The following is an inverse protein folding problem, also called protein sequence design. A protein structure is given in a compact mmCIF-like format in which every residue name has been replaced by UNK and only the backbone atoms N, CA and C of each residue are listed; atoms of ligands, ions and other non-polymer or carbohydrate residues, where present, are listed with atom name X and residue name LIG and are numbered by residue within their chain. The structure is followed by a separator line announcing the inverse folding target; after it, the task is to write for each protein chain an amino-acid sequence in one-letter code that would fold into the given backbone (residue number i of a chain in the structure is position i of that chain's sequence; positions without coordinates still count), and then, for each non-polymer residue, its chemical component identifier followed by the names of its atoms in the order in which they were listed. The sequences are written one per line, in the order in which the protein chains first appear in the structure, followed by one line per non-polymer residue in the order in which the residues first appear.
data_IF_248181039504
#
_entry.id   IF_248181039504
#
_cell.length_a   1.000
_cell.length_b   1.000
_cell.length_c   1.000
_cell.angle_alpha   90.00
_cell.angle_beta   90.00
_cell.angle_gamma   90.00
#
_symmetry.space_group_name_H-M   'P 1'
#
loop_
_entity.id
_entity.type
_entity.pdbx_description
1 polymer ?
#
# COMPACT_ATOMS: atom_id res chain seq x y z
N UNK A 1 0.49 11.60 -5.45
CA UNK A 1 -0.97 11.17 -5.71
C UNK A 1 -1.14 10.09 -6.49
N UNK A 2 -1.13 9.00 -6.30
CA UNK A 2 -1.32 7.53 -7.38
C UNK A 2 -2.35 7.90 -8.73
N UNK A 3 -2.30 7.58 -9.34
CA UNK A 3 -3.58 8.11 -10.43
C UNK A 3 -4.17 6.77 -10.37
N UNK A 4 -5.04 6.63 -9.76
CA UNK A 4 -6.02 5.47 -10.14
C UNK A 4 -7.07 6.36 -11.30
N UNK A 5 -7.73 4.87 -12.12
CA UNK A 5 -8.93 5.71 -13.10
C UNK A 5 -9.79 6.46 -12.23
N UNK A 6 -10.42 7.56 -12.29
CA UNK A 6 -11.01 8.23 -11.59
C UNK A 6 -12.29 7.65 -11.54
N UNK A 7 -12.94 6.81 -12.07
CA UNK A 7 -14.26 6.24 -11.88
C UNK A 7 -14.51 4.71 -11.48
N UNK A 8 -13.47 4.16 -12.00
CA UNK A 8 -13.32 2.51 -12.23
C UNK A 8 -13.64 1.61 -10.65
N UNK A 9 -13.21 2.26 -9.39
CA UNK A 9 -13.25 1.31 -8.20
C UNK A 9 -14.22 2.24 -7.06
N UNK A 10 -15.23 3.25 -7.34
CA UNK A 10 -15.85 4.14 -6.29
C UNK A 10 -16.82 2.74 -5.88
N UNK A 11 -16.77 1.91 -4.71
CA UNK A 11 -17.78 1.27 -3.85
C UNK A 11 -19.02 2.38 -3.82
N UNK A 12 -20.04 1.86 -3.94
CA UNK A 12 -21.21 2.45 -3.59
C UNK A 12 -21.26 2.90 -1.96
N UNK A 13 -21.30 4.42 -1.84
CA UNK A 13 -21.81 4.80 -0.11
C UNK A 13 -22.37 4.06 0.55
N UNK A 14 -23.14 4.01 0.32
CA UNK A 14 -24.02 2.88 1.52
C UNK A 14 -23.78 1.73 1.77
N UNK A 15 -22.92 1.15 0.96
CA UNK A 15 -22.21 -0.18 1.34
C UNK A 15 -21.00 -0.02 2.02
N UNK A 16 -19.98 1.09 1.93
CA UNK A 16 -18.74 1.74 3.13
C UNK A 16 -19.95 1.60 4.04
N UNK A 17 -20.59 3.00 4.44
CA UNK A 17 -21.07 2.75 5.40
C UNK A 17 -22.00 1.61 6.61
N UNK A 18 -22.89 0.83 6.05
CA UNK A 18 -23.06 -0.50 6.33
C UNK A 18 -21.67 -1.29 6.55
N UNK A 19 -20.73 -1.50 5.87
CA UNK A 19 -19.51 -1.78 6.82
C UNK A 19 -19.29 -1.52 7.90
N UNK A 20 -19.31 -0.44 7.99
CA UNK A 20 -18.75 0.83 8.87
C UNK A 20 -19.21 0.98 10.38
N UNK A 21 -20.85 0.91 10.23
CA UNK A 21 -21.48 0.34 11.54
C UNK A 21 -21.41 -0.75 11.80
N UNK A 22 -21.21 -2.17 10.79
CA UNK A 22 -21.50 -3.03 11.12
C UNK A 22 -19.90 -3.70 12.06
N UNK A 23 -18.95 -3.18 11.72
CA UNK A 23 -17.13 -3.54 12.08
C UNK A 23 -16.89 -2.45 13.67
N UNK A 24 -17.85 -1.33 13.52
CA UNK A 24 -17.34 -0.20 14.18
C UNK A 24 -16.12 0.63 13.41
N UNK A 25 -15.83 0.65 12.55
CA UNK A 25 -14.87 1.36 11.95
C UNK A 25 -15.00 2.74 11.58
N UNK A 26 -14.21 3.97 12.44
CA UNK A 26 -14.46 4.69 12.39
C UNK A 26 -13.16 5.34 11.67
N UNK A 27 -12.87 6.16 10.95
CA UNK A 27 -12.30 6.42 9.66
C UNK A 27 -11.15 7.45 10.23
N UNK A 28 -11.88 8.11 11.43
CA UNK A 28 -11.32 8.83 12.31
C UNK A 28 -10.10 8.31 13.94
N UNK A 29 -10.87 7.13 14.40
CA UNK A 29 -10.17 6.49 15.00
C UNK A 29 -8.70 5.57 14.52
N UNK A 30 -9.23 4.79 13.57
CA UNK A 30 -8.14 4.28 12.54
C UNK A 30 -6.96 5.16 12.15
N UNK A 31 -7.56 6.37 11.86
CA UNK A 31 -6.38 7.59 11.36
C UNK A 31 -5.42 7.75 12.77
N UNK A 32 -6.12 7.95 13.92
CA UNK A 32 -5.66 8.15 15.13
C UNK A 32 -4.89 6.53 15.52
N UNK A 33 -5.27 5.58 15.18
CA UNK A 33 -4.35 4.39 15.24
C UNK A 33 -3.16 4.41 14.93
N UNK A 34 -3.11 4.89 14.02
CA UNK A 34 -1.90 4.76 12.97
C UNK A 34 -1.01 6.25 13.19
N UNK A 35 -0.77 7.44 14.01
CA UNK A 35 -0.62 8.33 14.63
C UNK A 35 1.35 8.21 14.65
N UNK A 36 1.57 6.84 15.35
CA UNK A 36 2.76 6.31 15.44
C UNK A 36 3.44 5.64 14.52
N UNK A 37 2.85 5.86 13.55
CA UNK A 37 3.26 5.02 12.49
C UNK A 37 4.13 6.35 11.64
N UNK A 38 5.14 6.17 11.65
CA UNK A 38 6.02 7.69 10.69
C UNK A 38 5.49 7.33 9.05
N UNK A 39 5.52 8.44 8.54
CA UNK A 39 4.99 8.78 6.89
C UNK A 39 6.43 8.43 6.28
N UNK A 40 6.05 7.39 5.12
CA UNK A 40 7.75 7.34 4.36
C UNK A 40 8.19 8.83 4.13
N UNK A 41 9.35 9.20 4.36
CA UNK A 41 10.28 9.85 4.47
C UNK A 41 10.53 10.54 2.71
N UNK A 42 10.13 9.93 1.73
CA UNK A 42 10.20 9.56 0.33
C UNK A 42 9.33 9.05 -0.06
N UNK A 43 8.82 9.64 -1.19
CA UNK A 43 7.70 8.78 -1.95
C UNK A 43 8.67 8.32 -3.21
N UNK A 44 8.80 7.18 -3.38
CA UNK A 44 9.53 6.08 -4.60
C UNK A 44 9.13 7.02 -5.81
N UNK A 45 10.15 7.49 -6.41
CA UNK A 45 9.88 8.45 -7.90
C UNK A 45 9.64 7.60 -9.14
N UNK A 46 10.06 6.28 -8.95
CA UNK A 46 9.41 5.02 -9.70
C UNK A 46 8.72 4.39 -9.68
N UNK A 47 7.64 4.62 -8.17
CA UNK A 47 6.36 4.33 -8.10
C UNK A 47 5.30 3.99 -8.83
N UNK A 48 5.27 5.42 -9.56
CA UNK A 48 4.14 5.34 -11.45
C UNK A 48 4.58 5.39 -12.38
N UNK A 49 6.23 4.53 -12.62
CA UNK A 49 6.67 4.49 -13.17
C UNK A 49 6.15 3.36 -14.38
N UNK A 50 5.28 2.44 -14.19
CA UNK A 50 4.71 1.70 -15.09
C UNK A 50 3.64 2.22 -15.62
N UNK A 51 2.62 3.48 -15.55
CA UNK A 51 1.70 4.01 -15.58
C UNK A 51 2.35 5.14 -17.18
N UNK A 52 3.59 6.01 -16.90
CA UNK A 52 3.88 6.67 -17.25
C UNK A 52 4.45 6.37 -19.04
N UNK A 53 5.35 4.59 -18.56
CA UNK A 53 5.26 3.52 -19.93
C UNK A 53 4.84 2.87 -20.20
N UNK A 54 3.56 2.54 -19.52
CA UNK A 54 2.86 1.23 -19.81
C UNK A 54 3.51 0.00 -20.22
N UNK A 55 4.51 -0.14 -19.27
CA UNK A 55 5.51 -1.25 -18.91
C UNK A 55 5.55 -0.95 -17.66
N UNK A 56 5.96 -2.52 -17.18
CA UNK A 56 6.76 -3.12 -16.05
C UNK A 56 8.09 -3.08 -15.94
N UNK A 57 8.71 -3.13 -14.71
CA UNK A 57 10.21 -3.73 -14.17
C UNK A 57 10.25 -5.20 -14.64
N UNK A 58 11.47 -5.72 -15.56
CA UNK A 58 11.93 -7.04 -15.29
C UNK A 58 12.50 -7.18 -14.48
N UNK A 59 12.17 -8.02 -13.51
CA UNK A 59 12.99 -8.53 -12.42
C UNK A 59 13.29 -9.59 -12.52
N UNK A 60 14.82 -9.33 -12.40
CA UNK A 60 15.68 -10.99 -12.43
C UNK A 60 15.68 -11.67 -11.14
N UNK A 61 15.26 -12.48 -10.83
CA UNK A 61 15.40 -13.29 -9.78
C UNK A 61 16.48 -14.45 -9.79
N UNK A 62 17.35 -14.40 -9.02
CA UNK A 62 18.44 -15.69 -9.41
C UNK A 62 18.30 -16.29 -7.87
N UNK A 63 18.67 -17.58 -7.66
CA UNK A 63 18.10 -18.22 -6.34
C UNK A 63 19.60 -18.12 -6.11
N UNK A 64 19.88 -18.12 -4.70
CA UNK A 64 21.03 -17.44 -3.85
C UNK A 64 20.54 -18.35 -2.70
N UNK A 65 21.90 -19.01 -2.33
CA UNK A 65 22.05 -19.81 -1.01
C UNK A 65 21.77 -18.61 0.33
N UNK A 66 21.03 -19.12 1.18
CA UNK A 66 21.06 -18.04 2.63
C UNK A 66 22.15 -18.00 2.97
N UNK A 67 22.73 -17.37 3.53
CA UNK A 67 23.36 -17.37 5.11
C UNK A 67 22.86 -18.09 6.34
N UNK A 68 23.20 -19.60 6.46
CA UNK A 68 23.02 -20.26 7.52
C UNK A 68 22.85 -20.00 8.81
N UNK A 69 23.83 -18.86 8.88
CA UNK A 69 24.56 -18.21 10.47
C UNK A 69 24.35 -17.05 10.67
N UNK A 70 23.46 -16.20 11.17
CA UNK A 70 23.89 -15.06 11.80
C UNK A 70 24.54 -15.10 13.37
N UNK A 71 25.30 -14.93 13.37
CA UNK A 71 25.71 -14.79 15.22
C UNK A 71 24.70 -14.23 15.84
N UNK A 72 23.78 -14.96 16.37
CA UNK A 72 23.09 -15.09 16.99
C UNK A 72 23.73 -13.68 18.65
N UNK A 73 22.81 -12.58 19.10
CA UNK A 73 23.39 -11.51 20.61
C UNK A 73 22.88 -12.53 21.40
#
# INVERSE_FOLDING_TARGET
MSPQPANLGKVRPHLVEKRDCKYKISVDDLKMSRVEIEEPEWINPQADNWKQHGKGFVILVEPIEMKKMAPFP
#
